data_IF_223808991937
#
_entry.id   IF_223808991937
#
_cell.length_a   1.000
_cell.length_b   1.000
_cell.length_c   1.000
_cell.angle_alpha   90.00
_cell.angle_beta   90.00
_cell.angle_gamma   90.00
#
_symmetry.space_group_name_H-M   'P 1'
#
loop_
_entity.id
_entity.type
_entity.pdbx_description
1 polymer ?
2 non-polymer ?
3 water ?
#
# COMPACT_ATOMS: atom_id res chain seq x y z
N UNK A 14 9.33 -32.18 -8.58
CA UNK A 14 9.16 -31.01 -7.71
C UNK A 14 10.16 -30.99 -6.55
N UNK A 15 10.42 -29.79 -6.00
CA UNK A 15 11.49 -29.56 -5.02
C UNK A 15 10.95 -28.99 -3.71
N UNK A 16 11.73 -29.20 -2.65
CA UNK A 16 11.37 -28.84 -1.29
C UNK A 16 12.02 -27.53 -0.86
N UNK A 17 11.29 -26.76 -0.08
CA UNK A 17 11.88 -25.66 0.70
C UNK A 17 11.25 -25.66 2.09
N UNK A 18 11.94 -26.26 3.05
CA UNK A 18 11.51 -26.30 4.46
C UNK A 18 10.04 -26.70 4.57
N UNK A 19 9.69 -27.82 3.96
CA UNK A 19 8.30 -28.22 3.92
C UNK A 19 7.74 -28.42 2.53
N UNK A 20 6.86 -27.51 2.12
CA UNK A 20 5.92 -27.73 1.03
C UNK A 20 6.64 -27.78 -0.34
N UNK A 21 5.88 -28.25 -1.34
CA UNK A 21 6.34 -28.25 -2.72
C UNK A 21 6.56 -26.82 -3.21
N UNK A 22 7.62 -26.63 -3.99
CA UNK A 22 7.91 -25.33 -4.59
C UNK A 22 8.45 -25.49 -6.01
N UNK A 23 7.83 -26.35 -6.82
CA UNK A 23 8.40 -26.63 -8.14
C UNK A 23 8.18 -25.42 -9.04
N UNK A 24 9.22 -24.63 -9.23
CA UNK A 24 9.19 -23.49 -10.12
C UNK A 24 9.85 -23.83 -11.45
N UNK A 25 9.93 -25.12 -11.78
CA UNK A 25 10.22 -25.55 -13.12
C UNK A 25 11.67 -25.41 -13.49
N UNK A 26 11.95 -25.53 -14.78
CA UNK A 26 13.36 -25.47 -15.23
C UNK A 26 14.01 -24.12 -14.95
N UNK A 27 13.34 -23.02 -15.32
CA UNK A 27 13.96 -21.71 -15.47
C UNK A 27 14.55 -21.14 -14.18
N UNK A 28 14.06 -21.56 -13.02
CA UNK A 28 14.46 -20.96 -11.75
C UNK A 28 15.09 -22.01 -10.85
N UNK A 29 16.30 -21.74 -10.37
CA UNK A 29 17.12 -22.73 -9.70
C UNK A 29 17.64 -22.18 -8.38
N UNK A 30 18.39 -23.03 -7.68
CA UNK A 30 19.10 -22.68 -6.46
C UNK A 30 18.23 -21.84 -5.53
N UNK A 31 17.13 -22.45 -5.10
CA UNK A 31 16.13 -21.79 -4.29
C UNK A 31 16.70 -21.45 -2.91
N UNK A 32 16.05 -20.51 -2.24
CA UNK A 32 16.44 -20.22 -0.86
C UNK A 32 15.27 -19.53 -0.17
N UNK A 33 14.83 -20.13 0.94
CA UNK A 33 13.65 -19.64 1.64
C UNK A 33 13.84 -18.20 2.10
N UNK A 34 12.77 -17.41 1.99
CA UNK A 34 12.79 -16.03 2.46
C UNK A 34 11.74 -15.79 3.53
N UNK A 35 10.70 -16.61 3.61
CA UNK A 35 9.73 -16.46 4.67
C UNK A 35 8.31 -16.59 4.18
N UNK A 36 7.59 -17.55 4.75
CA UNK A 36 6.16 -17.68 4.52
C UNK A 36 5.49 -16.52 5.21
N UNK A 37 5.21 -15.46 4.47
CA UNK A 37 4.65 -14.25 5.04
C UNK A 37 3.15 -14.16 4.85
N UNK A 38 2.51 -15.32 4.80
CA UNK A 38 1.06 -15.48 4.85
C UNK A 38 0.38 -14.99 3.57
N UNK A 39 1.09 -14.22 2.75
CA UNK A 39 0.69 -14.04 1.35
C UNK A 39 1.49 -15.00 0.48
N UNK A 40 1.46 -16.25 0.94
CA UNK A 40 2.18 -17.34 0.34
C UNK A 40 3.48 -17.66 1.04
N UNK A 41 4.30 -18.44 0.35
CA UNK A 41 5.66 -18.75 0.75
C UNK A 41 6.60 -18.15 -0.29
N UNK A 42 7.57 -17.36 0.16
CA UNK A 42 8.46 -16.62 -0.74
C UNK A 42 9.85 -17.23 -0.68
N UNK A 43 10.45 -17.43 -1.84
CA UNK A 43 11.81 -17.93 -1.99
C UNK A 43 12.54 -17.11 -3.04
N UNK A 44 13.86 -17.04 -2.92
CA UNK A 44 14.69 -16.47 -3.96
C UNK A 44 15.20 -17.58 -4.87
N UNK A 45 15.58 -17.20 -6.09
CA UNK A 45 16.03 -18.20 -7.05
C UNK A 45 16.76 -17.51 -8.18
N UNK A 46 17.47 -18.31 -8.97
CA UNK A 46 18.26 -17.82 -10.08
C UNK A 46 17.47 -18.00 -11.37
N UNK A 47 17.30 -16.91 -12.12
CA UNK A 47 16.52 -16.90 -13.36
C UNK A 47 17.50 -17.11 -14.52
N UNK A 48 17.51 -18.33 -15.05
CA UNK A 48 18.54 -18.74 -16.00
C UNK A 48 18.41 -18.07 -17.37
N UNK A 49 17.27 -17.44 -17.68
CA UNK A 49 17.15 -16.72 -18.95
C UNK A 49 17.74 -15.32 -18.83
N UNK A 50 17.51 -14.65 -17.71
CA UNK A 50 17.99 -13.30 -17.48
C UNK A 50 19.26 -13.26 -16.64
N UNK A 51 19.57 -14.36 -15.95
CA UNK A 51 20.83 -14.51 -15.23
C UNK A 51 20.92 -13.54 -14.06
N UNK A 52 19.79 -13.31 -13.39
CA UNK A 52 19.73 -12.52 -12.16
C UNK A 52 18.96 -13.34 -11.13
N UNK A 53 19.26 -13.11 -9.86
CA UNK A 53 18.47 -13.72 -8.81
C UNK A 53 17.18 -12.92 -8.62
N UNK A 54 16.07 -13.65 -8.47
CA UNK A 54 14.73 -13.06 -8.46
C UNK A 54 14.01 -13.53 -7.21
N UNK A 55 12.79 -13.04 -7.03
CA UNK A 55 11.96 -13.41 -5.90
C UNK A 55 10.73 -14.13 -6.43
N UNK A 56 10.31 -15.19 -5.75
CA UNK A 56 9.19 -15.99 -6.20
C UNK A 56 8.24 -16.19 -5.03
N UNK A 57 6.98 -15.85 -5.25
CA UNK A 57 5.95 -15.91 -4.24
C UNK A 57 4.95 -16.96 -4.66
N UNK A 58 4.74 -17.97 -3.81
CA UNK A 58 3.82 -19.06 -4.10
C UNK A 58 2.44 -18.78 -3.52
N UNK A 59 1.41 -18.87 -4.35
CA UNK A 59 0.04 -18.66 -3.93
C UNK A 59 -0.74 -19.97 -4.05
N UNK A 60 -1.61 -20.23 -3.08
CA UNK A 60 -2.58 -21.32 -3.16
C UNK A 60 -3.94 -20.77 -2.78
N UNK A 61 -4.57 -20.00 -3.67
CA UNK A 61 -5.69 -19.15 -3.27
C UNK A 61 -7.07 -19.78 -3.39
N UNK A 62 -7.22 -20.83 -4.20
CA UNK A 62 -8.56 -21.27 -4.56
C UNK A 62 -9.28 -22.01 -3.43
N UNK A 63 -8.64 -22.19 -2.28
CA UNK A 63 -9.24 -22.81 -1.11
C UNK A 63 -9.99 -21.82 -0.22
N UNK A 64 -9.97 -20.53 -0.56
CA UNK A 64 -10.86 -19.55 0.06
C UNK A 64 -11.02 -18.36 -0.88
N UNK A 65 -12.25 -17.85 -0.97
CA UNK A 65 -12.60 -16.93 -2.04
C UNK A 65 -11.96 -15.56 -1.87
N UNK A 66 -11.84 -15.07 -0.64
CA UNK A 66 -11.25 -13.75 -0.44
C UNK A 66 -9.79 -13.73 -0.90
N UNK A 67 -9.05 -14.81 -0.61
CA UNK A 67 -7.71 -14.99 -1.15
C UNK A 67 -7.71 -14.95 -2.68
N UNK A 68 -8.80 -15.40 -3.32
CA UNK A 68 -8.86 -15.43 -4.77
C UNK A 68 -9.13 -14.06 -5.37
N UNK A 69 -10.07 -13.31 -4.77
CA UNK A 69 -10.42 -12.01 -5.33
C UNK A 69 -9.26 -11.03 -5.21
N UNK A 70 -8.49 -11.11 -4.14
CA UNK A 70 -7.36 -10.20 -3.96
C UNK A 70 -6.11 -10.69 -4.66
N UNK A 71 -6.04 -11.98 -4.98
CA UNK A 71 -5.02 -12.44 -5.92
C UNK A 71 -5.34 -11.96 -7.32
N UNK A 72 -6.60 -12.04 -7.73
CA UNK A 72 -7.00 -11.60 -9.07
C UNK A 72 -6.77 -10.11 -9.23
N UNK A 73 -7.36 -9.32 -8.30
CA UNK A 73 -7.20 -7.87 -8.33
C UNK A 73 -5.74 -7.47 -8.41
N UNK A 74 -4.90 -8.11 -7.59
CA UNK A 74 -3.49 -7.75 -7.52
C UNK A 74 -2.78 -8.04 -8.84
N UNK A 75 -3.04 -9.21 -9.44
CA UNK A 75 -2.38 -9.56 -10.70
C UNK A 75 -2.79 -8.59 -11.80
N UNK A 76 -4.10 -8.35 -11.95
CA UNK A 76 -4.55 -7.43 -13.00
C UNK A 76 -3.92 -6.05 -12.82
N UNK A 77 -3.88 -5.54 -11.59
CA UNK A 77 -3.27 -4.24 -11.34
C UNK A 77 -1.77 -4.30 -11.64
N UNK A 78 -1.07 -5.27 -11.08
CA UNK A 78 0.38 -5.32 -11.27
C UNK A 78 0.73 -5.44 -12.76
N UNK A 79 -0.06 -6.20 -13.52
CA UNK A 79 0.22 -6.40 -14.94
C UNK A 79 -0.05 -5.13 -15.75
N UNK A 80 -1.09 -4.36 -15.41
CA UNK A 80 -1.34 -3.17 -16.23
C UNK A 80 -0.39 -2.02 -15.86
N UNK A 81 0.10 -2.01 -14.63
CA UNK A 81 0.98 -0.93 -14.19
C UNK A 81 2.41 -1.15 -14.68
N UNK A 82 3.07 -0.06 -15.03
CA UNK A 82 4.49 -0.11 -15.38
C UNK A 82 5.12 1.19 -14.92
N UNK A 83 5.92 1.12 -13.86
CA UNK A 83 6.48 2.31 -13.21
C UNK A 83 7.68 1.91 -12.36
N UNK A 84 8.73 2.72 -12.39
CA UNK A 84 9.94 2.40 -11.63
C UNK A 84 9.68 2.18 -10.14
N UNK A 85 8.72 2.91 -9.56
CA UNK A 85 8.47 2.85 -8.12
C UNK A 85 7.34 1.89 -7.74
N UNK A 86 6.93 1.01 -8.64
CA UNK A 86 5.92 -0.01 -8.33
C UNK A 86 6.46 -1.37 -8.78
N UNK A 87 6.44 -2.36 -7.88
CA UNK A 87 6.95 -3.67 -8.25
C UNK A 87 6.13 -4.23 -9.40
N UNK A 88 6.84 -4.83 -10.37
CA UNK A 88 6.18 -5.50 -11.47
C UNK A 88 6.13 -7.02 -11.27
N UNK A 89 5.60 -7.69 -12.27
CA UNK A 89 5.61 -9.15 -12.35
C UNK A 89 6.43 -9.54 -13.57
N UNK A 90 7.50 -10.30 -13.35
CA UNK A 90 8.31 -10.74 -14.49
C UNK A 90 7.76 -12.00 -15.13
N UNK A 91 7.03 -12.80 -14.36
CA UNK A 91 6.66 -14.15 -14.81
C UNK A 91 5.59 -14.69 -13.88
N UNK A 92 4.75 -15.58 -14.40
CA UNK A 92 3.78 -16.29 -13.57
C UNK A 92 3.79 -17.76 -13.98
N UNK A 93 4.00 -18.63 -13.00
CA UNK A 93 4.13 -20.07 -13.19
C UNK A 93 2.85 -20.75 -12.70
N UNK A 94 2.15 -21.44 -13.59
CA UNK A 94 1.08 -22.33 -13.17
C UNK A 94 0.94 -23.48 -14.17
N UNK A 95 0.09 -24.42 -13.82
CA UNK A 95 -0.20 -25.57 -14.67
C UNK A 95 -0.83 -25.11 -15.98
N UNK A 96 -0.69 -25.91 -17.05
CA UNK A 96 -1.22 -25.48 -18.36
C UNK A 96 -2.72 -25.62 -18.49
N UNK A 97 -3.39 -26.29 -17.56
CA UNK A 97 -4.84 -26.47 -17.64
C UNK A 97 -5.47 -26.05 -16.33
N UNK A 98 -6.74 -25.65 -16.40
CA UNK A 98 -7.42 -25.22 -15.19
C UNK A 98 -7.71 -26.40 -14.26
N UNK A 99 -7.91 -27.60 -14.82
CA UNK A 99 -8.02 -28.78 -13.97
C UNK A 99 -6.77 -28.98 -13.13
N UNK A 100 -5.59 -28.82 -13.74
CA UNK A 100 -4.33 -29.11 -13.05
C UNK A 100 -3.81 -27.95 -12.22
N UNK A 101 -4.34 -26.75 -12.40
CA UNK A 101 -3.81 -25.56 -11.75
C UNK A 101 -4.18 -25.59 -10.27
N UNK A 102 -3.22 -25.92 -9.43
CA UNK A 102 -3.39 -25.90 -7.99
C UNK A 102 -2.72 -24.67 -7.38
N UNK A 103 -1.44 -24.46 -7.68
CA UNK A 103 -0.69 -23.34 -7.13
C UNK A 103 -0.31 -22.38 -8.24
N UNK A 104 -0.10 -21.12 -7.86
CA UNK A 104 0.31 -20.04 -8.76
C UNK A 104 1.57 -19.42 -8.19
N UNK A 105 2.61 -19.29 -9.01
CA UNK A 105 3.86 -18.68 -8.59
C UNK A 105 4.03 -17.34 -9.29
N UNK A 106 4.40 -16.32 -8.52
CA UNK A 106 4.57 -14.96 -9.01
C UNK A 106 6.04 -14.58 -8.86
N UNK A 107 6.67 -14.23 -9.98
CA UNK A 107 8.09 -13.90 -10.03
C UNK A 107 8.24 -12.39 -10.16
N UNK A 108 9.06 -11.80 -9.30
CA UNK A 108 9.29 -10.36 -9.27
C UNK A 108 10.78 -10.09 -9.09
N UNK A 109 11.18 -8.85 -9.36
CA UNK A 109 12.55 -8.45 -9.05
C UNK A 109 12.83 -8.69 -7.57
N UNK A 110 14.03 -9.18 -7.29
CA UNK A 110 14.41 -9.35 -5.90
C UNK A 110 14.69 -7.98 -5.28
N UNK A 111 14.22 -7.81 -4.04
CA UNK A 111 14.47 -6.57 -3.33
C UNK A 111 15.06 -6.95 -1.98
N UNK A 112 16.22 -6.39 -1.66
CA UNK A 112 16.95 -6.92 -0.53
C UNK A 112 16.25 -6.65 0.80
N UNK A 113 15.46 -5.58 0.92
CA UNK A 113 14.86 -5.25 2.20
C UNK A 113 13.54 -4.48 1.98
N UNK A 114 12.97 -3.98 3.06
CA UNK A 114 11.82 -3.10 2.96
C UNK A 114 11.98 -2.07 4.06
N UNK A 115 11.10 -1.06 4.03
CA UNK A 115 11.26 0.05 4.97
C UNK A 115 10.90 -0.37 6.39
N UNK A 116 10.01 -1.35 6.56
CA UNK A 116 9.74 -1.86 7.91
C UNK A 116 10.99 -2.47 8.54
N UNK A 117 11.67 -3.35 7.79
CA UNK A 117 12.89 -3.97 8.33
C UNK A 117 13.96 -2.92 8.54
N UNK A 118 14.04 -1.95 7.62
CA UNK A 118 15.03 -0.89 7.74
C UNK A 118 14.76 0.01 8.94
N UNK A 119 13.49 0.30 9.21
CA UNK A 119 13.17 1.22 10.30
C UNK A 119 13.51 0.63 11.67
N UNK A 120 13.45 -0.70 11.81
CA UNK A 120 13.79 -1.32 13.09
C UNK A 120 15.25 -1.15 13.45
N UNK A 121 16.13 -0.95 12.46
CA UNK A 121 17.56 -1.06 12.67
C UNK A 121 18.36 0.19 12.35
N UNK A 122 17.82 1.13 11.56
CA UNK A 122 18.65 2.17 10.93
C UNK A 122 18.06 3.55 11.16
N UNK A 123 18.91 4.46 11.62
CA UNK A 123 18.61 5.89 11.56
C UNK A 123 18.70 6.36 10.10
N UNK A 124 17.62 6.94 9.59
CA UNK A 124 17.59 7.51 8.25
C UNK A 124 18.06 8.96 8.30
N UNK A 125 19.01 9.31 7.43
CA UNK A 125 19.37 10.70 7.32
C UNK A 125 18.22 11.46 6.64
N UNK A 126 18.24 12.80 6.83
CA UNK A 126 17.25 13.65 6.18
C UNK A 126 17.24 13.45 4.67
N UNK A 127 18.41 13.26 4.07
CA UNK A 127 18.48 12.98 2.64
C UNK A 127 17.77 11.69 2.28
N UNK A 128 17.98 10.62 3.06
CA UNK A 128 17.24 9.38 2.83
C UNK A 128 15.74 9.60 2.99
N UNK A 129 15.32 10.33 4.03
CA UNK A 129 13.89 10.54 4.22
C UNK A 129 13.28 11.26 3.02
N UNK A 130 13.96 12.31 2.55
CA UNK A 130 13.53 13.06 1.36
C UNK A 130 13.40 12.16 0.14
N UNK A 131 14.44 11.35 -0.13
CA UNK A 131 14.46 10.49 -1.31
C UNK A 131 13.41 9.39 -1.23
N UNK A 132 13.24 8.77 -0.06
CA UNK A 132 12.20 7.75 0.10
C UNK A 132 10.82 8.36 -0.10
N UNK A 133 10.54 9.47 0.60
CA UNK A 133 9.27 10.17 0.43
C UNK A 133 9.01 10.51 -1.04
N UNK A 134 10.04 11.01 -1.73
CA UNK A 134 9.87 11.35 -3.15
C UNK A 134 9.39 10.13 -3.95
N UNK A 135 10.07 9.00 -3.78
CA UNK A 135 9.73 7.83 -4.60
C UNK A 135 8.37 7.26 -4.24
N UNK A 136 7.97 7.32 -2.96
CA UNK A 136 6.63 6.89 -2.58
C UNK A 136 5.58 7.70 -3.34
N UNK A 137 5.75 9.03 -3.36
CA UNK A 137 4.76 9.91 -4.00
C UNK A 137 4.83 9.83 -5.52
N UNK A 138 6.02 9.65 -6.09
CA UNK A 138 6.12 9.48 -7.54
C UNK A 138 5.36 8.24 -7.98
N UNK A 139 5.54 7.13 -7.27
CA UNK A 139 4.77 5.93 -7.57
C UNK A 139 3.28 6.09 -7.26
N UNK A 140 2.94 6.77 -6.16
CA UNK A 140 1.53 6.96 -5.81
C UNK A 140 0.83 7.89 -6.79
N UNK A 141 1.54 8.88 -7.36
CA UNK A 141 0.97 9.71 -8.42
C UNK A 141 0.53 8.85 -9.60
N UNK A 142 1.38 7.93 -10.04
CA UNK A 142 1.00 7.03 -11.12
C UNK A 142 -0.21 6.19 -10.73
N UNK A 143 -0.23 5.66 -9.49
CA UNK A 143 -1.34 4.82 -9.04
C UNK A 143 -2.66 5.60 -9.09
N UNK A 144 -2.67 6.80 -8.52
CA UNK A 144 -3.89 7.61 -8.48
C UNK A 144 -4.31 8.06 -9.87
N UNK A 145 -3.35 8.41 -10.73
CA UNK A 145 -3.70 8.75 -12.11
C UNK A 145 -4.40 7.60 -12.82
N UNK A 146 -4.16 6.36 -12.40
CA UNK A 146 -4.91 5.22 -12.92
C UNK A 146 -6.27 5.02 -12.23
N UNK A 147 -6.70 5.98 -11.41
CA UNK A 147 -7.94 5.89 -10.63
C UNK A 147 -7.92 4.71 -9.66
N UNK A 148 -6.74 4.34 -9.16
CA UNK A 148 -6.58 3.24 -8.22
C UNK A 148 -6.15 3.81 -6.87
N UNK A 149 -6.71 3.25 -5.81
CA UNK A 149 -6.30 3.53 -4.44
C UNK A 149 -5.55 2.32 -3.90
N UNK A 150 -4.37 2.55 -3.32
CA UNK A 150 -3.65 1.41 -2.77
C UNK A 150 -4.39 0.86 -1.55
N UNK A 151 -4.67 1.71 -0.57
CA UNK A 151 -5.43 1.49 0.65
C UNK A 151 -4.66 0.73 1.73
N UNK A 152 -3.45 0.27 1.47
CA UNK A 152 -2.75 -0.45 2.52
C UNK A 152 -1.29 -0.04 2.57
N UNK A 153 -1.02 1.25 2.31
CA UNK A 153 0.34 1.76 2.35
C UNK A 153 0.90 1.70 3.76
N UNK A 154 2.10 1.16 3.89
CA UNK A 154 2.80 1.06 5.16
C UNK A 154 4.23 0.62 4.89
N UNK A 155 5.15 0.80 5.85
CA UNK A 155 6.57 0.48 5.60
C UNK A 155 6.85 -0.92 5.07
N UNK A 156 6.17 -1.96 5.57
CA UNK A 156 6.48 -3.28 5.03
C UNK A 156 6.00 -3.46 3.60
N UNK A 157 5.17 -2.55 3.09
CA UNK A 157 4.76 -2.60 1.69
C UNK A 157 5.65 -1.73 0.81
N UNK A 158 6.82 -1.35 1.28
CA UNK A 158 7.74 -0.48 0.54
C UNK A 158 9.09 -1.20 0.47
N UNK A 159 9.44 -1.71 -0.70
CA UNK A 159 10.64 -2.53 -0.86
C UNK A 159 11.80 -1.69 -1.37
N UNK A 160 12.99 -1.99 -0.86
CA UNK A 160 14.23 -1.31 -1.24
C UNK A 160 15.31 -2.29 -1.69
N UNK A 161 16.12 -1.84 -2.62
CA UNK A 161 17.35 -2.52 -2.98
C UNK A 161 18.52 -1.81 -2.30
N UNK A 162 19.74 -2.28 -2.57
CA UNK A 162 20.91 -1.80 -1.83
C UNK A 162 21.32 -0.40 -2.23
N UNK A 163 20.74 0.15 -3.29
CA UNK A 163 20.94 1.54 -3.68
C UNK A 163 19.74 2.40 -3.33
N UNK A 164 18.88 1.91 -2.44
CA UNK A 164 17.79 2.71 -1.90
C UNK A 164 16.78 3.12 -2.99
N UNK A 165 16.66 2.32 -4.06
CA UNK A 165 15.52 2.40 -4.97
C UNK A 165 14.29 1.82 -4.29
N UNK A 166 13.14 2.49 -4.43
CA UNK A 166 11.94 2.14 -3.68
C UNK A 166 10.81 1.70 -4.62
N UNK A 167 10.09 0.66 -4.23
CA UNK A 167 9.01 0.15 -5.05
C UNK A 167 7.83 -0.23 -4.18
N UNK A 168 6.67 0.34 -4.50
CA UNK A 168 5.44 0.00 -3.81
C UNK A 168 5.01 -1.42 -4.21
N UNK A 169 4.54 -2.20 -3.24
CA UNK A 169 4.02 -3.53 -3.51
C UNK A 169 2.70 -3.75 -2.77
N UNK A 170 2.16 -4.97 -2.89
CA UNK A 170 1.00 -5.47 -2.14
C UNK A 170 -0.27 -4.66 -2.42
N UNK A 171 -0.77 -4.83 -3.65
CA UNK A 171 -2.03 -4.21 -4.05
C UNK A 171 -3.24 -5.09 -3.73
N UNK A 172 -3.15 -5.93 -2.69
CA UNK A 172 -4.22 -6.84 -2.35
C UNK A 172 -5.50 -6.16 -1.88
N UNK A 173 -5.41 -4.93 -1.39
CA UNK A 173 -6.58 -4.23 -0.88
C UNK A 173 -7.00 -3.10 -1.79
N UNK A 174 -6.39 -2.97 -2.97
CA UNK A 174 -6.64 -1.82 -3.82
C UNK A 174 -8.04 -1.85 -4.40
N UNK A 175 -8.54 -0.67 -4.75
CA UNK A 175 -9.82 -0.55 -5.44
C UNK A 175 -9.76 0.61 -6.41
N UNK A 176 -10.68 0.59 -7.38
CA UNK A 176 -10.93 1.77 -8.18
C UNK A 176 -11.56 2.83 -7.30
N UNK A 177 -11.10 4.08 -7.43
CA UNK A 177 -11.63 5.15 -6.61
C UNK A 177 -13.13 5.31 -6.87
N UNK A 178 -13.83 5.76 -5.84
CA UNK A 178 -15.26 6.00 -5.95
C UNK A 178 -15.68 7.03 -4.92
N UNK A 179 -15.31 8.29 -5.10
CA UNK A 179 -15.56 9.30 -4.05
C UNK A 179 -17.04 9.56 -3.79
N UNK A 180 -17.92 9.30 -4.77
CA UNK A 180 -19.35 9.54 -4.61
C UNK A 180 -20.03 8.54 -3.68
N UNK A 181 -19.52 7.31 -3.59
CA UNK A 181 -20.09 6.28 -2.74
C UNK A 181 -19.18 5.96 -1.56
N UNK A 182 -18.60 6.99 -0.93
CA UNK A 182 -17.66 6.86 0.16
C UNK A 182 -18.32 6.78 1.54
N UNK A 183 -19.45 7.47 1.74
CA UNK A 183 -19.98 7.67 3.09
C UNK A 183 -20.53 6.38 3.67
N UNK A 184 -20.37 6.23 4.98
CA UNK A 184 -20.89 5.07 5.70
C UNK A 184 -21.11 5.48 7.15
N UNK A 185 -21.62 4.55 7.95
CA UNK A 185 -21.94 4.82 9.34
C UNK A 185 -20.70 4.94 10.23
N UNK A 186 -20.98 5.18 11.51
CA UNK A 186 -19.96 5.25 12.54
C UNK A 186 -19.39 3.86 12.85
N UNK A 187 -18.07 3.78 12.95
CA UNK A 187 -17.42 2.55 13.41
C UNK A 187 -17.71 1.34 12.50
N UNK A 188 -17.68 1.54 11.18
CA UNK A 188 -17.89 0.43 10.24
C UNK A 188 -16.56 -0.28 9.96
N UNK A 189 -16.61 -1.61 9.91
CA UNK A 189 -15.42 -2.44 9.86
C UNK A 189 -14.49 -2.06 8.71
N UNK A 190 -13.20 -2.34 8.88
CA UNK A 190 -12.20 -1.94 7.90
C UNK A 190 -11.03 -2.92 7.93
N UNK A 191 -10.54 -3.29 6.73
CA UNK A 191 -9.57 -4.37 6.61
C UNK A 191 -8.14 -3.89 6.84
N UNK A 192 -7.78 -2.73 6.26
CA UNK A 192 -6.39 -2.30 6.13
C UNK A 192 -5.75 -2.05 7.49
N UNK A 193 -4.43 -2.01 7.50
CA UNK A 193 -3.67 -2.02 8.75
C UNK A 193 -4.01 -0.80 9.62
N UNK A 194 -4.39 -1.05 10.88
CA UNK A 194 -4.99 -0.03 11.75
C UNK A 194 -4.14 1.24 11.85
N UNK A 195 -2.84 1.08 12.12
CA UNK A 195 -1.97 2.21 12.39
C UNK A 195 -1.93 3.26 11.28
N UNK A 196 -2.30 2.90 10.04
CA UNK A 196 -2.20 3.83 8.92
C UNK A 196 -3.57 4.24 8.37
N UNK A 197 -4.64 3.97 9.12
CA UNK A 197 -5.99 4.32 8.70
C UNK A 197 -6.24 5.81 8.95
N UNK A 198 -6.76 6.51 7.95
CA UNK A 198 -7.13 7.90 8.15
C UNK A 198 -8.25 7.99 9.20
N UNK A 199 -8.32 9.11 9.93
CA UNK A 199 -9.37 9.25 10.95
C UNK A 199 -10.77 9.10 10.41
N UNK A 200 -11.03 9.49 9.15
CA UNK A 200 -12.40 9.38 8.63
C UNK A 200 -12.81 7.93 8.35
N UNK A 201 -11.88 6.97 8.28
CA UNK A 201 -12.28 5.56 8.21
C UNK A 201 -13.18 5.20 9.39
N UNK A 202 -12.74 5.53 10.61
CA UNK A 202 -13.51 5.22 11.81
C UNK A 202 -14.79 6.05 11.95
N UNK A 203 -14.91 7.15 11.22
CA UNK A 203 -16.04 8.06 11.42
C UNK A 203 -17.14 7.88 10.38
N UNK A 204 -16.81 8.10 9.09
CA UNK A 204 -17.84 8.08 8.05
C UNK A 204 -17.39 7.57 6.67
N UNK A 205 -16.21 6.98 6.50
CA UNK A 205 -15.67 6.71 5.17
C UNK A 205 -15.43 5.22 4.97
N UNK A 206 -15.76 4.72 3.77
CA UNK A 206 -15.37 3.37 3.37
C UNK A 206 -13.97 3.30 2.77
N UNK A 207 -13.24 4.40 2.72
CA UNK A 207 -11.91 4.36 2.13
C UNK A 207 -11.92 4.26 0.62
N UNK A 208 -12.87 4.92 -0.04
CA UNK A 208 -12.95 4.95 -1.49
C UNK A 208 -12.40 6.25 -2.08
N UNK A 209 -11.67 7.03 -1.28
CA UNK A 209 -11.16 8.33 -1.69
C UNK A 209 -9.65 8.32 -1.71
N UNK A 210 -9.07 9.05 -2.68
CA UNK A 210 -7.62 9.15 -2.84
C UNK A 210 -6.93 9.65 -1.59
N UNK A 211 -7.58 10.51 -0.80
CA UNK A 211 -6.92 11.07 0.37
C UNK A 211 -6.66 10.04 1.46
N UNK A 212 -7.20 8.83 1.32
CA UNK A 212 -6.93 7.73 2.24
C UNK A 212 -5.45 7.34 2.18
N UNK A 213 -4.88 7.30 0.96
CA UNK A 213 -3.48 6.93 0.78
C UNK A 213 -2.56 8.03 1.28
N UNK A 214 -2.97 9.29 1.13
CA UNK A 214 -2.13 10.40 1.55
C UNK A 214 -1.94 10.38 3.06
N UNK A 215 -3.01 10.12 3.80
CA UNK A 215 -2.88 9.97 5.25
C UNK A 215 -1.85 8.90 5.57
N UNK A 216 -1.92 7.77 4.88
CA UNK A 216 -1.01 6.65 5.12
C UNK A 216 0.43 7.09 4.88
N UNK A 217 0.67 7.79 3.78
CA UNK A 217 2.03 8.27 3.49
C UNK A 217 2.49 9.24 4.58
N UNK A 218 1.60 10.13 5.02
CA UNK A 218 1.92 10.97 6.16
C UNK A 218 2.39 10.16 7.34
N UNK A 219 1.67 9.07 7.66
CA UNK A 219 2.07 8.22 8.77
C UNK A 219 3.46 7.62 8.52
N UNK A 220 3.72 7.17 7.30
CA UNK A 220 5.04 6.65 6.97
C UNK A 220 6.10 7.73 7.17
N UNK A 221 5.80 8.96 6.77
CA UNK A 221 6.76 10.05 6.94
C UNK A 221 7.06 10.31 8.41
N UNK A 222 6.02 10.36 9.24
CA UNK A 222 6.25 10.49 10.68
C UNK A 222 7.14 9.35 11.18
N UNK A 223 6.92 8.13 10.65
CA UNK A 223 7.66 6.98 11.13
C UNK A 223 9.11 7.03 10.67
N UNK A 224 9.36 7.64 9.50
CA UNK A 224 10.73 7.80 9.03
C UNK A 224 11.50 8.82 9.87
N UNK A 225 10.81 9.86 10.36
CA UNK A 225 11.48 10.84 11.20
C UNK A 225 11.89 10.28 12.57
N UNK A 226 11.17 9.31 13.11
CA UNK A 226 11.42 8.90 14.48
C UNK A 226 11.66 7.41 14.69
N UNK A 227 11.50 6.57 13.67
CA UNK A 227 11.61 5.12 13.74
C UNK A 227 10.49 4.46 14.55
N UNK A 228 9.38 5.14 14.79
CA UNK A 228 8.28 4.54 15.54
C UNK A 228 6.96 4.97 14.92
N UNK A 229 5.97 4.10 14.86
CA UNK A 229 4.67 4.50 14.32
C UNK A 229 4.11 5.68 15.10
N UNK A 230 3.58 6.67 14.37
CA UNK A 230 3.11 7.87 15.05
C UNK A 230 1.79 7.62 15.79
N UNK A 231 0.93 6.72 15.28
CA UNK A 231 -0.38 6.47 15.89
C UNK A 231 -0.57 4.96 16.10
N UNK A 232 0.14 4.37 17.11
CA UNK A 232 -0.03 2.90 17.32
C UNK A 232 -1.30 2.56 18.10
N UNK A 233 -2.44 2.65 17.43
CA UNK A 233 -3.68 2.23 18.06
C UNK A 233 -3.70 0.73 18.27
N UNK A 234 -4.27 0.32 19.41
CA UNK A 234 -4.37 -1.10 19.73
C UNK A 234 -5.70 -1.72 19.34
N UNK A 235 -6.76 -0.91 19.22
CA UNK A 235 -8.04 -1.39 18.72
C UNK A 235 -8.68 -0.29 17.90
N UNK A 236 -9.72 -0.69 17.14
CA UNK A 236 -10.35 0.16 16.14
C UNK A 236 -10.55 1.60 16.62
N UNK A 237 -11.09 1.80 17.81
CA UNK A 237 -11.40 3.16 18.25
C UNK A 237 -10.20 3.85 18.87
N UNK A 238 -9.29 3.07 19.46
CA UNK A 238 -8.03 3.61 19.96
C UNK A 238 -7.27 4.34 18.87
N UNK A 239 -7.38 3.85 17.63
CA UNK A 239 -6.73 4.51 16.50
C UNK A 239 -7.16 5.96 16.36
N UNK A 240 -8.47 6.21 16.55
CA UNK A 240 -8.98 7.58 16.45
C UNK A 240 -8.48 8.45 17.59
N UNK A 241 -8.47 7.90 18.81
CA UNK A 241 -8.02 8.66 19.97
C UNK A 241 -6.54 8.95 19.90
N UNK A 242 -5.76 8.08 19.23
CA UNK A 242 -4.34 8.38 19.00
C UNK A 242 -4.17 9.57 18.06
N UNK A 243 -4.95 9.61 16.99
CA UNK A 243 -4.89 10.74 16.06
C UNK A 243 -5.28 12.03 16.76
N UNK A 244 -6.36 12.00 17.53
CA UNK A 244 -6.87 13.21 18.17
C UNK A 244 -5.94 13.69 19.27
N UNK A 245 -5.17 12.78 19.87
CA UNK A 245 -4.22 13.17 20.89
C UNK A 245 -3.08 14.00 20.38
N UNK A 246 -2.77 13.92 19.10
CA UNK A 246 -1.68 14.69 18.52
C UNK A 246 -2.21 15.87 17.71
N UNK A 247 -3.24 15.65 16.90
CA UNK A 247 -3.80 16.74 16.11
C UNK A 247 -4.64 17.67 16.96
N UNK A 248 -5.23 17.19 18.06
CA UNK A 248 -6.12 18.00 18.86
C UNK A 248 -7.55 17.86 18.41
N UNK A 249 -8.44 18.46 19.19
CA UNK A 249 -9.86 18.37 18.87
C UNK A 249 -10.13 19.01 17.52
N UNK A 250 -10.93 18.38 16.67
CA UNK A 250 -11.34 19.01 15.41
C UNK A 250 -12.02 20.35 15.62
N UNK A 251 -11.86 21.23 14.64
CA UNK A 251 -12.54 22.52 14.61
C UNK A 251 -14.03 22.34 14.38
N UNK A 252 -14.78 23.41 14.67
CA UNK A 252 -16.21 23.37 14.39
C UNK A 252 -16.47 23.21 12.91
N UNK A 253 -15.68 23.90 12.08
CA UNK A 253 -15.81 23.78 10.63
C UNK A 253 -15.63 22.34 10.18
N UNK A 254 -14.58 21.67 10.69
CA UNK A 254 -14.39 20.26 10.38
C UNK A 254 -15.53 19.42 10.94
N UNK A 255 -15.98 19.70 12.16
CA UNK A 255 -17.08 18.91 12.70
C UNK A 255 -18.36 19.10 11.89
N UNK A 256 -18.57 20.30 11.36
CA UNK A 256 -19.80 20.56 10.58
C UNK A 256 -19.82 19.81 9.26
N UNK A 257 -18.66 19.42 8.73
CA UNK A 257 -18.58 18.54 7.56
C UNK A 257 -19.01 17.10 7.87
N UNK A 258 -19.07 16.71 9.13
CA UNK A 258 -19.47 15.35 9.49
C UNK A 258 -20.98 15.37 9.77
N UNK A 259 -21.74 14.77 8.87
CA UNK A 259 -23.19 14.82 8.98
C UNK A 259 -23.77 13.61 9.70
N UNK A 260 -23.04 12.51 9.79
CA UNK A 260 -23.55 11.38 10.55
C UNK A 260 -23.54 11.73 12.03
N UNK A 261 -24.71 11.66 12.65
CA UNK A 261 -24.83 12.11 14.04
C UNK A 261 -24.00 11.27 14.98
N UNK A 262 -23.96 9.95 14.78
CA UNK A 262 -23.19 9.09 15.66
C UNK A 262 -21.71 9.47 15.65
N UNK A 263 -21.13 9.68 14.46
CA UNK A 263 -19.74 10.13 14.38
C UNK A 263 -19.58 11.47 15.07
N UNK A 264 -20.45 12.43 14.74
CA UNK A 264 -20.31 13.79 15.25
C UNK A 264 -20.48 13.84 16.77
N UNK A 265 -21.56 13.25 17.30
CA UNK A 265 -21.77 13.29 18.75
C UNK A 265 -20.66 12.57 19.51
N UNK A 266 -20.04 11.54 18.91
CA UNK A 266 -18.89 10.91 19.57
C UNK A 266 -17.76 11.92 19.75
N UNK A 267 -17.39 12.61 18.68
CA UNK A 267 -16.36 13.63 18.76
C UNK A 267 -16.75 14.72 19.76
N UNK A 268 -18.03 15.11 19.76
CA UNK A 268 -18.46 16.17 20.64
C UNK A 268 -18.34 15.76 22.10
N UNK A 269 -18.44 14.46 22.40
CA UNK A 269 -18.42 13.96 23.77
C UNK A 269 -17.02 13.91 24.37
N UNK A 270 -15.95 13.96 23.53
CA UNK A 270 -14.57 13.89 24.00
C UNK A 270 -14.16 15.21 24.66
N UNK A 271 -13.37 15.16 25.72
CA UNK A 271 -12.81 16.39 26.28
C UNK A 271 -11.86 17.06 25.31
N UNK A 272 -11.71 18.36 25.47
CA UNK A 272 -10.91 19.19 24.59
C UNK A 272 -9.44 18.80 24.71
N UNK A 273 -8.79 18.53 23.58
CA UNK A 273 -7.38 18.25 23.53
C UNK A 273 -6.70 19.30 22.67
N UNK A 274 -5.53 19.74 23.11
CA UNK A 274 -4.73 20.66 22.32
C UNK A 274 -3.81 19.92 21.36
N UNK A 275 -3.53 20.56 20.23
CA UNK A 275 -2.57 20.04 19.26
C UNK A 275 -1.22 19.86 19.93
N UNK A 276 -0.50 18.81 19.55
CA UNK A 276 0.90 18.66 19.88
C UNK A 276 1.70 19.22 18.69
N UNK A 277 2.51 20.25 18.89
CA UNK A 277 3.27 20.81 17.76
C UNK A 277 4.25 19.78 17.21
N UNK A 278 4.29 19.71 15.87
CA UNK A 278 5.14 18.74 15.17
C UNK A 278 6.59 18.87 15.59
N UNK A 279 7.07 20.10 15.76
CA UNK A 279 8.48 20.27 16.14
C UNK A 279 8.73 19.86 17.59
N UNK A 280 7.69 19.60 18.37
CA UNK A 280 7.88 18.92 19.64
C UNK A 280 8.00 17.41 19.42
N UNK A 281 7.14 16.84 18.57
CA UNK A 281 7.24 15.42 18.28
C UNK A 281 8.55 15.09 17.59
N UNK A 282 9.07 15.98 16.75
CA UNK A 282 10.24 15.73 15.92
C UNK A 282 11.18 16.92 15.96
N UNK A 283 11.88 17.11 17.09
CA UNK A 283 12.74 18.31 17.23
C UNK A 283 13.99 18.24 16.37
N UNK A 284 14.30 17.06 15.83
CA UNK A 284 15.40 16.87 14.90
C UNK A 284 15.01 17.15 13.46
N UNK A 285 13.73 17.25 13.15
CA UNK A 285 13.31 17.14 11.76
C UNK A 285 13.62 18.43 10.99
N UNK A 286 13.75 18.26 9.67
CA UNK A 286 13.70 19.36 8.72
C UNK A 286 12.36 20.10 8.83
N UNK A 287 12.41 21.43 8.91
CA UNK A 287 11.17 22.16 9.11
C UNK A 287 10.27 22.07 7.89
N UNK A 288 10.86 22.13 6.68
CA UNK A 288 10.09 21.88 5.47
C UNK A 288 9.40 20.52 5.51
N UNK A 289 10.07 19.51 6.09
CA UNK A 289 9.44 18.19 6.18
C UNK A 289 8.24 18.20 7.12
N UNK A 290 8.33 18.97 8.23
CA UNK A 290 7.21 19.06 9.15
C UNK A 290 6.02 19.80 8.53
N UNK A 291 6.31 20.81 7.71
CA UNK A 291 5.23 21.51 7.00
C UNK A 291 4.46 20.55 6.10
N UNK A 292 5.17 19.75 5.31
CA UNK A 292 4.47 18.79 4.45
C UNK A 292 3.80 17.70 5.29
N UNK A 293 4.45 17.23 6.35
CA UNK A 293 3.78 16.30 7.26
C UNK A 293 2.42 16.83 7.67
N UNK A 294 2.38 18.12 8.04
CA UNK A 294 1.17 18.76 8.54
C UNK A 294 0.03 18.71 7.52
N UNK A 295 0.35 19.01 6.27
CA UNK A 295 -0.66 19.02 5.22
C UNK A 295 -1.09 17.60 4.86
N UNK A 296 -0.21 16.62 5.07
CA UNK A 296 -0.57 15.22 4.85
C UNK A 296 -1.44 14.69 5.97
N UNK A 297 -1.13 15.09 7.22
CA UNK A 297 -1.88 14.63 8.39
C UNK A 297 -2.89 15.68 8.82
N UNK A 298 -3.74 16.02 7.85
CA UNK A 298 -4.81 16.97 8.07
C UNK A 298 -6.07 16.19 8.37
N UNK A 299 -6.75 16.56 9.46
CA UNK A 299 -7.90 15.77 9.90
C UNK A 299 -8.96 15.70 8.80
N UNK A 300 -9.23 16.83 8.16
CA UNK A 300 -10.31 16.90 7.18
C UNK A 300 -9.83 16.35 5.86
N UNK A 301 -10.43 15.28 5.35
CA UNK A 301 -9.96 14.72 4.06
C UNK A 301 -10.06 15.70 2.91
N UNK A 302 -11.02 16.63 2.96
CA UNK A 302 -11.17 17.59 1.89
C UNK A 302 -10.08 18.65 1.90
N UNK A 303 -9.43 18.86 3.04
CA UNK A 303 -8.32 19.79 3.14
C UNK A 303 -6.96 19.12 3.03
N UNK A 304 -6.91 17.79 3.08
CA UNK A 304 -5.64 17.09 2.94
C UNK A 304 -5.05 17.37 1.56
N UNK A 305 -3.73 17.56 1.52
CA UNK A 305 -3.04 17.81 0.24
C UNK A 305 -3.14 16.59 -0.67
N UNK A 306 -3.17 16.83 -1.99
CA UNK A 306 -3.15 15.81 -3.03
C UNK A 306 -1.73 15.29 -3.28
N UNK A 307 -1.64 14.19 -4.03
CA UNK A 307 -0.32 13.64 -4.33
C UNK A 307 0.51 14.60 -5.18
N UNK A 308 -0.13 15.26 -6.16
CA UNK A 308 0.66 16.14 -7.01
C UNK A 308 1.11 17.41 -6.28
N UNK A 309 0.31 17.96 -5.36
CA UNK A 309 0.82 19.12 -4.63
C UNK A 309 1.89 18.73 -3.65
N UNK A 310 1.80 17.54 -3.06
CA UNK A 310 2.88 17.06 -2.20
C UNK A 310 4.18 16.96 -2.97
N UNK A 311 4.11 16.51 -4.22
CA UNK A 311 5.31 16.42 -5.02
C UNK A 311 5.89 17.81 -5.29
N UNK A 312 5.04 18.82 -5.47
CA UNK A 312 5.46 20.20 -5.67
C UNK A 312 5.85 20.92 -4.38
N UNK A 313 5.82 20.25 -3.22
CA UNK A 313 6.15 20.92 -1.98
C UNK A 313 7.65 21.21 -1.89
N UNK A 314 8.02 22.33 -1.25
CA UNK A 314 9.44 22.72 -1.21
C UNK A 314 10.38 21.69 -0.61
N UNK A 315 9.89 20.78 0.23
CA UNK A 315 10.76 19.80 0.84
C UNK A 315 11.34 18.84 -0.19
N UNK A 316 10.66 18.70 -1.34
CA UNK A 316 11.05 17.77 -2.39
C UNK A 316 11.62 18.47 -3.63
N UNK A 317 12.01 19.76 -3.53
CA UNK A 317 12.21 20.52 -4.76
C UNK A 317 13.46 20.08 -5.51
N UNK A 318 14.45 19.53 -4.81
CA UNK A 318 15.61 19.00 -5.48
C UNK A 318 15.27 17.77 -6.33
N UNK A 319 14.12 17.15 -6.10
CA UNK A 319 13.67 16.03 -6.91
C UNK A 319 12.51 16.36 -7.83
N UNK A 320 11.66 17.34 -7.48
CA UNK A 320 10.42 17.57 -8.22
C UNK A 320 10.71 17.77 -9.71
N UNK A 321 9.98 17.02 -10.52
CA UNK A 321 10.10 17.15 -11.96
C UNK A 321 8.87 16.49 -12.61
N UNK A 322 7.81 17.26 -12.87
CA UNK A 322 6.56 16.66 -13.34
C UNK A 322 6.68 15.97 -14.68
N UNK A 323 7.68 16.34 -15.49
CA UNK A 323 7.93 15.68 -16.75
C UNK A 323 8.67 14.37 -16.58
N UNK A 324 9.15 14.05 -15.38
CA UNK A 324 9.74 12.76 -15.08
C UNK A 324 8.93 12.01 -14.03
N UNK A 325 7.64 12.30 -13.95
CA UNK A 325 6.73 11.68 -12.98
C UNK A 325 5.53 11.22 -13.78
N UNK A 326 5.63 10.07 -14.43
CA UNK A 326 4.63 9.70 -15.42
C UNK A 326 3.29 9.32 -14.79
N UNK A 327 2.25 9.41 -15.60
CA UNK A 327 0.91 8.98 -15.22
C UNK A 327 0.53 7.82 -16.13
N UNK A 328 -0.49 7.09 -15.70
CA UNK A 328 -0.90 5.87 -16.39
C UNK A 328 -1.53 6.20 -17.73
N UNK A 329 -1.34 5.30 -18.70
CA UNK A 329 -2.03 5.45 -19.97
C UNK A 329 -3.48 4.99 -19.83
N UNK A 330 -3.67 3.83 -19.19
CA UNK A 330 -4.97 3.17 -19.13
C UNK A 330 -5.50 3.18 -17.69
N UNK A 331 -6.27 4.20 -17.29
CA UNK A 331 -6.97 4.14 -16.01
C UNK A 331 -7.96 2.99 -15.97
N UNK A 332 -8.09 2.37 -14.80
CA UNK A 332 -9.20 1.47 -14.51
C UNK A 332 -10.48 2.30 -14.44
N UNK A 333 -11.31 2.21 -15.47
CA UNK A 333 -12.58 2.93 -15.46
C UNK A 333 -13.73 2.08 -14.95
N UNK A 334 -13.44 1.15 -14.04
CA UNK A 334 -14.36 0.12 -13.57
C UNK A 334 -13.82 -0.49 -12.28
N UNK A 335 -14.62 -0.56 -11.21
CA UNK A 335 -14.26 -1.49 -10.16
C UNK A 335 -14.56 -2.89 -10.67
N UNK A 336 -13.63 -3.81 -10.43
CA UNK A 336 -13.80 -5.17 -10.88
C UNK A 336 -14.92 -5.84 -10.07
N UNK A 337 -15.98 -6.28 -10.75
CA UNK A 337 -17.17 -6.83 -10.09
C UNK A 337 -16.88 -8.26 -9.62
N UNK A 338 -16.05 -8.34 -8.56
CA UNK A 338 -15.49 -9.62 -8.13
C UNK A 338 -16.16 -10.18 -6.89
N UNK A 339 -17.00 -9.41 -6.20
CA UNK A 339 -17.55 -9.89 -4.94
C UNK A 339 -18.64 -10.94 -5.16
N UNK A 340 -19.47 -10.76 -6.18
CA UNK A 340 -20.51 -11.74 -6.49
C UNK A 340 -20.10 -12.62 -7.68
N UNK A 341 -19.05 -13.41 -7.46
CA UNK A 341 -18.57 -14.34 -8.45
C UNK A 341 -18.37 -15.70 -7.79
N UNK A 342 -18.96 -16.77 -8.33
CA UNK A 342 -18.66 -18.11 -7.81
C UNK A 342 -17.17 -18.41 -7.95
N UNK A 343 -16.67 -19.21 -6.99
CA UNK A 343 -15.26 -19.58 -6.97
C UNK A 343 -14.77 -20.10 -8.32
N UNK A 344 -15.68 -20.65 -9.14
CA UNK A 344 -15.28 -21.18 -10.43
C UNK A 344 -14.97 -20.06 -11.41
N UNK A 345 -15.73 -18.97 -11.36
CA UNK A 345 -15.39 -17.80 -12.17
C UNK A 345 -14.06 -17.19 -11.75
N UNK A 346 -13.82 -17.06 -10.44
CA UNK A 346 -12.54 -16.54 -9.96
C UNK A 346 -11.38 -17.34 -10.54
N UNK A 347 -11.41 -18.66 -10.33
CA UNK A 347 -10.30 -19.50 -10.80
C UNK A 347 -10.08 -19.31 -12.29
N UNK A 348 -11.16 -19.26 -13.06
CA UNK A 348 -11.00 -19.16 -14.51
C UNK A 348 -10.46 -17.79 -14.93
N UNK A 349 -10.93 -16.72 -14.27
CA UNK A 349 -10.38 -15.40 -14.58
C UNK A 349 -8.90 -15.30 -14.20
N UNK A 350 -8.47 -16.00 -13.16
CA UNK A 350 -7.05 -16.01 -12.79
C UNK A 350 -6.24 -16.77 -13.84
N UNK A 351 -6.70 -17.97 -14.20
CA UNK A 351 -6.12 -18.70 -15.33
C UNK A 351 -5.96 -17.78 -16.54
N UNK A 352 -7.05 -17.13 -16.94
CA UNK A 352 -7.03 -16.31 -18.14
C UNK A 352 -6.06 -15.14 -18.02
N UNK A 353 -6.03 -14.49 -16.84
CA UNK A 353 -5.14 -13.36 -16.64
C UNK A 353 -3.67 -13.73 -16.67
N UNK A 354 -3.33 -14.99 -16.41
CA UNK A 354 -1.95 -15.45 -16.35
C UNK A 354 -1.51 -16.21 -17.61
N UNK A 355 -2.36 -16.25 -18.65
CA UNK A 355 -2.01 -16.94 -19.89
C UNK A 355 -0.85 -16.27 -20.62
N UNK A 356 -0.61 -14.98 -20.36
CA UNK A 356 0.41 -14.23 -21.09
C UNK A 356 1.80 -14.83 -20.90
N UNK A 357 2.01 -15.55 -19.80
CA UNK A 357 3.31 -16.08 -19.47
C UNK A 357 3.44 -17.54 -19.84
N UNK A 358 2.41 -18.12 -20.42
CA UNK A 358 2.50 -19.52 -20.81
C UNK A 358 3.25 -19.66 -22.13
N UNK A 359 4.14 -20.64 -22.23
CA UNK A 359 4.83 -20.91 -23.50
C UNK A 359 3.84 -21.24 -24.60
N UNK A 360 3.84 -20.42 -25.65
CA UNK A 360 2.88 -20.54 -26.73
C UNK A 360 2.09 -19.27 -27.01
X LIG B 1 -9.56 -3.48 14.12
X LIG B 1 -10.17 -3.36 12.79
X LIG B 1 -8.55 -4.53 14.11
X LIG B 1 -8.94 -2.21 14.50
X LIG B 1 -10.61 -3.75 15.11
#
# INVERSE_FOLDING_TARGET
GSHMAAAAAAGAGPEMVRGQVFDVGPRYTNLSYIGEGAHGMVCSAYDNVNKVRVAIKKISPFEHQTYCQRTLREIKILLRFRHENIIGINDIIRAPTIEQMKDVYIVQDLMETDLYKLLKTQHLSNDHICYFLYQILRGLKYIHSANVLHRDLKPSNLLLNTTCDLKICDFGLARVADPDHDHTGFLTEYVATRWYRAPEIMLNSKGYTKSIDIWSVGCILAEMLSNRPIFPGKHYLDQLNHILGILGSPSQEDLNCIINLKARNYLLSLPHKNKVPWNRLFPNADSKALDLLDKMLTFNPHKRIEVEQALAHPYLEQYYDPSDEPIAEAPFKFDMELDDLPKEKLKELIFEETARFQPGYRS
SO4 S O1 O2 O3 O4
#
